data_IF_426425391934
#
_entry.id   IF_426425391934
#
_cell.length_a   1.000
_cell.length_b   1.000
_cell.length_c   1.000
_cell.angle_alpha   90.00
_cell.angle_beta   90.00
_cell.angle_gamma   90.00
#
_symmetry.space_group_name_H-M   'P 1'
#
loop_
_entity.id
_entity.type
_entity.pdbx_description
1 polymer ?
#
# COMPACT_ATOMS: atom_id res chain seq x y z
N UNK A 1 -1.74 2.83 -20.99
CA UNK A 1 -2.36 3.77 -20.81
C UNK A 1 -2.30 4.03 -19.11
N UNK A 2 -2.48 3.53 -18.07
CA UNK A 2 -1.17 3.58 -16.73
C UNK A 2 0.07 3.68 -17.09
N UNK A 3 0.42 4.66 -16.97
CA UNK A 3 2.25 4.72 -17.21
C UNK A 3 2.60 5.75 -18.53
N UNK A 4 2.19 5.70 -19.05
CA UNK A 4 1.77 6.63 -20.40
C UNK A 4 1.35 7.75 -20.82
N UNK A 5 2.47 8.96 -20.16
CA UNK A 5 2.02 10.44 -20.15
C UNK A 5 1.52 10.96 -21.69
N UNK A 6 2.70 11.09 -22.85
CA UNK A 6 2.02 11.62 -23.78
C UNK A 6 0.69 10.98 -24.39
N UNK A 7 0.00 9.93 -24.23
CA UNK A 7 -1.17 9.24 -24.59
C UNK A 7 -1.92 10.47 -24.03
N UNK A 8 -1.94 9.45 -22.41
CA UNK A 8 -2.52 9.78 -21.33
C UNK A 8 -3.29 11.03 -21.01
N UNK A 9 -2.22 11.94 -21.20
CA UNK A 9 -2.34 13.42 -21.37
C UNK A 9 -3.63 13.63 -22.05
N UNK A 10 -3.11 13.70 -23.19
CA UNK A 10 -3.72 14.26 -24.68
C UNK A 10 -5.31 13.55 -24.21
N UNK A 11 -5.79 12.31 -23.82
CA UNK A 11 -7.04 11.85 -23.63
C UNK A 11 -7.38 12.72 -22.67
N UNK A 12 -7.18 13.07 -21.21
CA UNK A 12 -7.48 13.54 -20.28
C UNK A 12 -7.95 15.14 -20.53
N UNK A 13 -6.88 15.85 -21.37
CA UNK A 13 -7.27 17.36 -21.31
C UNK A 13 -8.89 17.51 -21.93
N UNK A 14 -9.43 16.44 -22.52
CA UNK A 14 -10.82 17.01 -22.97
C UNK A 14 -11.71 16.89 -21.98
N UNK A 15 -11.96 16.46 -20.63
CA UNK A 15 -12.35 16.21 -19.53
C UNK A 15 -11.96 17.59 -18.75
N UNK A 16 -10.68 18.19 -19.12
CA UNK A 16 -10.87 19.68 -18.32
C UNK A 16 -11.49 20.88 -18.88
N UNK A 17 -12.03 20.66 -19.80
CA UNK A 17 -12.95 21.78 -20.63
C UNK A 17 -14.84 21.45 -20.19
N UNK A 18 -15.04 20.01 -19.35
CA UNK A 18 -16.41 19.94 -19.02
C UNK A 18 -17.17 21.03 -17.98
N UNK A 19 -18.03 21.08 -18.06
CA UNK A 19 -18.41 22.49 -16.90
C UNK A 19 -18.94 21.89 -15.72
N UNK A 20 -18.95 20.29 -15.81
CA UNK A 20 -18.57 19.57 -14.34
C UNK A 20 -18.07 19.41 -13.17
N UNK A 21 -17.98 20.24 -12.28
CA UNK A 21 -16.57 20.19 -11.50
C UNK A 21 -16.00 19.27 -10.71
N UNK A 22 -17.22 17.73 -10.63
CA UNK A 22 -16.66 16.64 -10.30
C UNK A 22 -15.89 15.78 -11.27
N UNK A 23 -16.04 16.16 -12.30
CA UNK A 23 -15.37 16.02 -13.94
C UNK A 23 -13.69 16.28 -14.19
N UNK A 24 -13.88 17.35 -13.75
CA UNK A 24 -12.76 18.48 -13.43
C UNK A 24 -11.83 17.71 -12.54
N UNK A 25 -12.60 17.29 -11.43
CA UNK A 25 -11.84 16.92 -10.22
C UNK A 25 -11.14 15.45 -10.49
N UNK A 26 -11.91 14.53 -11.23
CA UNK A 26 -11.51 13.28 -11.55
C UNK A 26 -10.49 13.32 -12.69
N UNK A 27 -10.26 14.41 -13.72
CA UNK A 27 -9.61 14.45 -14.48
C UNK A 27 -8.04 14.97 -14.09
N UNK A 28 -8.23 15.76 -13.00
CA UNK A 28 -6.72 15.75 -12.14
C UNK A 28 -6.29 14.86 -11.01
N UNK A 29 -6.97 13.93 -10.88
CA UNK A 29 -6.88 13.05 -10.12
C UNK A 29 -6.35 11.74 -10.89
N UNK A 30 -6.38 11.78 -12.32
CA UNK A 30 -6.03 11.01 -13.62
C UNK A 30 -4.88 10.91 -14.01
N UNK A 31 -4.09 12.32 -14.07
CA UNK A 31 -3.09 13.31 -13.83
C UNK A 31 -2.45 12.29 -13.28
N UNK A 32 -2.80 12.73 -12.14
CA UNK A 32 -1.72 11.98 -10.73
C UNK A 32 -1.26 10.45 -10.70
N UNK A 33 -2.50 10.13 -11.18
CA UNK A 33 -2.55 8.17 -11.02
C UNK A 33 -1.33 8.15 -12.46
N UNK A 34 -1.57 8.74 -13.93
CA UNK A 34 -1.00 8.45 -15.31
C UNK A 34 0.39 8.61 -14.79
N UNK A 35 0.83 9.34 -14.37
CA UNK A 35 2.04 10.17 -13.74
C UNK A 35 2.98 9.29 -12.49
N UNK A 36 1.87 8.31 -11.94
CA UNK A 36 2.30 7.64 -10.75
C UNK A 36 3.74 6.78 -11.26
N UNK A 37 5.07 7.00 -11.21
CA UNK A 37 6.74 6.03 -11.48
C UNK A 37 6.76 6.47 -12.49
N UNK A 38 6.01 7.50 -13.42
CA UNK A 38 6.71 7.56 -14.44
C UNK A 38 7.34 9.17 -14.08
N UNK A 39 8.47 9.53 -14.84
CA UNK A 39 9.50 10.59 -14.57
C UNK A 39 9.78 11.32 -15.74
N UNK A 40 9.18 12.00 -16.74
CA UNK A 40 9.61 12.89 -18.09
C UNK A 40 9.84 14.22 -17.19
N UNK A 41 10.89 15.34 -18.20
CA UNK A 41 11.48 16.12 -17.84
C UNK A 41 10.05 17.09 -17.94
N UNK A 42 9.25 17.30 -18.80
CA UNK A 42 8.42 18.09 -19.20
C UNK A 42 7.20 17.38 -17.31
N UNK A 43 7.33 18.41 -16.40
CA UNK A 43 6.71 18.58 -15.19
C UNK A 43 5.33 18.62 -15.56
N UNK A 44 4.49 18.06 -16.26
CA UNK A 44 3.20 17.74 -16.60
C UNK A 44 2.35 17.87 -15.16
N UNK A 45 3.03 17.12 -14.69
CA UNK A 45 1.92 16.95 -12.94
C UNK A 45 1.96 18.50 -12.13
N UNK A 46 3.15 18.70 -12.17
CA UNK A 46 3.11 19.69 -11.37
C UNK A 46 3.14 21.33 -11.45
N UNK A 47 3.09 21.78 -13.14
CA UNK A 47 2.51 22.29 -13.72
C UNK A 47 1.07 22.78 -13.94
N UNK A 48 0.55 21.72 -14.14
CA UNK A 48 -1.17 21.40 -13.94
C UNK A 48 -1.78 21.35 -12.98
N UNK A 49 -1.59 20.72 -11.66
CA UNK A 49 -2.23 20.30 -10.61
C UNK A 49 -1.84 22.07 -9.41
N UNK A 50 -0.80 22.83 -9.93
CA UNK A 50 -0.52 24.24 -8.88
C UNK A 50 -1.64 24.83 -9.39
N UNK A 51 -2.10 25.20 -10.34
CA UNK A 51 -2.84 25.97 -11.13
C UNK A 51 -4.59 25.67 -10.48
N UNK A 52 -4.95 24.30 -9.92
CA UNK A 52 -5.84 23.36 -9.09
C UNK A 52 -6.36 23.51 -8.05
N UNK A 53 -4.63 23.78 -7.33
CA UNK A 53 -4.71 24.00 -5.60
C UNK A 53 -5.02 24.90 -5.44
N UNK A 54 -4.97 26.10 -5.95
CA UNK A 54 -5.06 27.47 -5.76
C UNK A 54 -6.90 27.80 -6.11
N UNK A 55 -7.46 26.96 -6.96
CA UNK A 55 -8.55 27.40 -6.97
C UNK A 55 -9.93 27.07 -5.93
N UNK A 56 -10.88 28.03 -5.62
CA UNK A 56 -11.68 27.54 -4.41
C UNK A 56 -12.43 26.60 -4.17
N UNK A 57 -13.02 25.64 -4.86
CA UNK A 57 -13.56 24.50 -5.18
C UNK A 57 -12.61 23.08 -4.10
N UNK A 58 -13.44 23.25 -3.33
CA UNK A 58 -13.27 21.88 -1.73
C UNK A 58 -12.63 20.74 -2.91
N UNK A 59 -13.50 20.04 -3.46
CA UNK A 59 -13.25 18.81 -4.15
C UNK A 59 -11.98 18.88 -5.24
N UNK A 60 -12.03 19.52 -6.11
CA UNK A 60 -10.62 20.14 -6.80
C UNK A 60 -9.32 20.00 -5.80
N UNK A 61 -9.38 20.46 -4.61
CA UNK A 61 -8.37 20.53 -3.74
C UNK A 61 -8.25 19.57 -3.10
N UNK A 62 -8.84 18.91 -2.82
CA UNK A 62 -8.78 17.26 -2.39
C UNK A 62 -7.95 16.38 -3.44
N UNK A 63 -8.91 16.53 -4.98
CA UNK A 63 -8.05 16.06 -6.27
C UNK A 63 -7.24 16.01 -6.31
N UNK A 64 -6.70 17.64 -6.34
CA UNK A 64 -5.36 17.94 -6.62
C UNK A 64 -4.31 17.18 -5.69
N UNK A 65 -4.40 17.45 -4.40
CA UNK A 65 -3.81 17.13 -3.30
C UNK A 65 -3.28 15.70 -3.35
N UNK A 66 -4.53 14.84 -3.39
CA UNK A 66 -4.18 13.21 -3.48
C UNK A 66 -3.26 13.43 -4.89
N UNK A 67 -3.75 13.79 -6.21
CA UNK A 67 -2.89 13.39 -7.38
C UNK A 67 -1.92 14.14 -7.27
N UNK A 68 -1.05 14.57 -6.51
CA UNK A 68 0.19 15.37 -6.12
C UNK A 68 1.08 14.15 -5.54
N UNK A 69 0.56 13.78 -4.51
CA UNK A 69 0.95 12.72 -3.62
C UNK A 69 0.68 11.76 -4.23
N UNK A 70 -0.10 10.87 -5.19
CA UNK A 70 0.59 9.67 -5.97
C UNK A 70 1.79 10.26 -6.98
N UNK A 71 1.67 11.23 -7.63
CA UNK A 71 2.71 11.38 -8.60
C UNK A 71 4.14 11.47 -8.40
N UNK A 72 3.97 12.14 -6.73
CA UNK A 72 5.55 12.65 -6.80
C UNK A 72 5.94 11.61 -5.02
N UNK A 73 5.17 10.60 -4.95
CA UNK A 73 5.54 9.24 -3.91
C UNK A 73 6.84 8.69 -3.95
N UNK A 74 7.30 9.44 -2.93
CA UNK A 74 9.47 8.98 -2.79
C UNK A 74 10.18 9.72 -3.33
N UNK A 75 9.91 11.21 -3.73
CA UNK A 75 10.58 12.00 -4.96
C UNK A 75 11.93 13.07 -3.65
N UNK A 76 10.73 13.53 -2.72
CA UNK A 76 10.95 14.54 -1.71
C UNK A 76 11.47 15.86 -2.77
N UNK A 77 10.85 16.15 -3.11
CA UNK A 77 11.09 17.55 -3.96
C UNK A 77 10.51 18.53 -2.62
N UNK A 78 11.04 19.73 -2.54
CA UNK A 78 10.88 20.64 -1.69
C UNK A 78 10.20 21.77 -2.26
N UNK A 79 10.23 21.78 -3.76
CA UNK A 79 8.93 22.39 -4.72
C UNK A 79 7.78 22.48 -3.93
N UNK A 80 7.19 20.92 -4.04
CA UNK A 80 5.42 20.44 -4.07
C UNK A 80 6.10 20.00 -2.24
N UNK A 81 6.70 20.61 -1.73
CA UNK A 81 6.62 20.89 -0.39
C UNK A 81 5.82 22.19 0.41
N UNK A 82 6.37 23.05 -0.24
CA UNK A 82 6.55 24.48 -0.18
C UNK A 82 5.00 25.07 -0.43
N UNK A 83 4.43 23.98 -1.68
CA UNK A 83 3.08 23.90 -1.83
C UNK A 83 2.40 24.10 -0.97
N UNK A 84 2.22 22.52 -0.58
CA UNK A 84 1.47 21.88 0.67
C UNK A 84 1.26 22.30 1.62
N UNK A 85 2.95 23.31 2.52
CA UNK A 85 2.57 23.80 3.90
C UNK A 85 1.66 24.74 3.89
N UNK A 86 1.37 25.49 3.21
CA UNK A 86 0.06 26.55 3.16
C UNK A 86 -1.00 25.88 3.18
N UNK A 87 -1.34 24.79 2.21
CA UNK A 87 -2.46 23.86 2.30
C UNK A 87 -3.27 23.37 3.76
N UNK A 88 -1.44 23.15 4.61
CA UNK A 88 -1.88 22.07 5.88
C UNK A 88 -2.25 23.54 6.74
N UNK A 89 -1.50 24.71 6.57
CA UNK A 89 -1.47 25.57 7.56
C UNK A 89 -2.94 26.74 7.32
N UNK A 90 -3.61 26.41 6.36
CA UNK A 90 -4.85 26.85 6.56
C UNK A 90 -6.02 26.40 7.50
N UNK A 91 -6.33 27.43 8.60
CA UNK A 91 -6.95 27.38 9.73
C UNK A 91 -8.45 27.66 9.57
N UNK A 92 -9.03 27.58 8.46
CA UNK A 92 -10.30 28.03 8.28
C UNK A 92 -11.30 26.98 8.78
N UNK A 93 -11.94 26.98 10.00
CA UNK A 93 -12.54 25.94 10.50
C UNK A 93 -13.84 25.45 9.38
N UNK A 94 -14.47 24.08 9.33
CA UNK A 94 -15.17 23.54 8.79
C UNK A 94 -14.74 22.06 8.72
N UNK A 95 -15.72 21.19 8.91
CA UNK A 95 -15.51 19.47 8.47
C UNK A 95 -15.04 19.34 6.99
N UNK A 96 -15.60 20.06 6.23
CA UNK A 96 -14.87 19.35 4.60
C UNK A 96 -13.27 20.08 4.55
N UNK A 97 -13.03 21.11 5.13
CA UNK A 97 -11.98 21.71 5.12
C UNK A 97 -10.64 20.83 5.72
N UNK A 98 -11.23 19.98 7.08
CA UNK A 98 -10.42 18.94 7.24
C UNK A 98 -10.19 18.13 6.52
N UNK A 99 -10.84 17.23 5.55
CA UNK A 99 -10.60 16.29 4.50
C UNK A 99 -9.65 16.88 3.89
N UNK A 100 -9.01 18.30 2.98
CA UNK A 100 -8.18 18.91 2.72
C UNK A 100 -6.90 18.81 3.28
N UNK A 101 -7.34 19.16 4.42
CA UNK A 101 -5.92 19.52 5.37
C UNK A 101 -5.45 17.82 5.79
N UNK A 102 -6.00 17.10 5.57
CA UNK A 102 -5.92 15.38 6.01
C UNK A 102 -5.63 14.48 5.01
N UNK A 103 -5.71 14.78 4.01
CA UNK A 103 -5.49 14.67 2.31
C UNK A 103 -4.04 15.37 1.96
N UNK A 104 -3.73 16.56 2.40
CA UNK A 104 -2.42 17.32 2.48
C UNK A 104 -1.62 16.67 3.19
N UNK A 105 -2.01 16.47 4.52
CA UNK A 105 -1.14 15.87 5.05
C UNK A 105 -0.63 14.52 4.85
N UNK A 106 -1.34 13.60 4.40
CA UNK A 106 -1.21 12.42 3.78
C UNK A 106 -0.29 12.38 2.55
N UNK A 107 -1.05 13.47 1.63
CA UNK A 107 0.38 13.56 0.56
C UNK A 107 1.72 14.23 0.48
N UNK A 108 1.86 14.69 1.54
CA UNK A 108 3.48 15.48 2.18
C UNK A 108 3.81 13.66 2.87
N UNK A 109 3.07 13.01 3.41
CA UNK A 109 4.00 12.00 4.03
C UNK A 109 4.14 11.17 2.92
N UNK A 110 3.33 11.00 1.78
CA UNK A 110 3.73 10.07 0.89
C UNK A 110 4.66 10.62 -0.07
N UNK A 111 4.85 12.15 -0.43
CA UNK A 111 5.98 12.44 -1.00
C UNK A 111 7.17 12.04 -0.30
N UNK A 112 7.49 12.08 1.16
CA UNK A 112 8.74 12.26 2.09
C UNK A 112 8.75 10.93 2.74
N UNK A 113 8.32 9.71 1.98
CA UNK A 113 8.91 8.35 2.86
C UNK A 113 10.02 7.89 2.88
N UNK A 114 10.27 7.87 4.41
CA UNK A 114 11.52 7.29 4.73
C UNK A 114 12.87 8.33 4.75
N UNK A 115 12.28 9.73 4.22
CA UNK A 115 13.52 11.16 4.31
C UNK A 115 13.41 11.77 5.77
N UNK A 116 12.72 11.46 6.43
CA UNK A 116 12.92 12.42 7.92
C UNK A 116 13.13 14.18 7.85
N UNK A 117 12.27 14.47 7.04
CA UNK A 117 11.97 15.74 7.04
C UNK A 117 11.38 16.39 8.09
N UNK A 118 12.52 16.90 9.42
CA UNK A 118 12.06 17.48 10.76
C UNK A 118 10.62 19.03 10.59
N UNK A 119 10.90 19.44 9.04
CA UNK A 119 10.05 20.75 8.86
C UNK A 119 8.54 20.11 8.51
N UNK A 120 8.32 19.07 7.94
CA UNK A 120 7.42 18.01 7.57
C UNK A 120 6.72 17.39 9.05
N UNK A 121 7.54 17.53 9.63
CA UNK A 121 7.02 17.21 11.14
C UNK A 121 6.75 17.24 11.92
N UNK A 122 7.30 18.89 11.72
CA UNK A 122 6.96 20.24 12.74
C UNK A 122 5.29 20.43 12.39
N UNK A 123 5.18 20.81 11.49
CA UNK A 123 4.26 21.45 10.36
C UNK A 123 3.44 20.51 10.88
N UNK A 124 3.47 19.16 10.72
CA UNK A 124 2.37 18.39 11.43
C UNK A 124 1.74 17.87 13.10
N UNK A 125 2.58 18.03 13.58
CA UNK A 125 2.72 17.96 15.10
C UNK A 125 2.37 19.04 14.82
N UNK A 126 2.27 20.30 14.65
CA UNK A 126 2.35 21.92 15.35
C UNK A 126 0.28 21.77 14.90
N UNK A 127 0.03 21.07 13.68
CA UNK A 127 -1.60 21.22 13.25
C UNK A 127 -1.98 20.16 14.00
N UNK A 128 -2.11 18.79 14.59
CA UNK A 128 -2.76 18.06 15.52
C UNK A 128 -2.53 18.87 17.00
N UNK A 129 -1.64 19.93 17.13
CA UNK A 129 -1.92 20.95 18.03
C UNK A 129 -2.86 22.09 18.42
N UNK A 130 -3.58 22.63 16.75
CA UNK A 130 -4.31 23.25 16.63
C UNK A 130 -5.37 22.79 16.31
N UNK A 131 -5.41 22.06 16.15
CA UNK A 131 -7.07 21.37 15.72
C UNK A 131 -7.91 21.20 16.73
N UNK A 132 -9.21 21.36 17.19
CA UNK A 132 -10.05 21.36 17.96
C UNK A 132 -10.46 19.71 18.67
N UNK A 133 -11.31 19.28 19.39
CA UNK A 133 -11.59 18.45 19.73
C UNK A 133 -12.96 17.84 18.88
N UNK A 134 -13.84 18.56 18.35
CA UNK A 134 -14.66 18.29 17.47
C UNK A 134 -14.44 17.89 16.16
N UNK A 135 -13.32 18.59 15.73
CA UNK A 135 -12.59 18.54 14.32
C UNK A 135 -11.76 16.64 14.58
N UNK A 136 -10.84 16.33 15.58
CA UNK A 136 -10.50 15.24 15.69
C UNK A 136 -11.61 13.83 15.69
N UNK A 137 -12.84 14.02 16.04
CA UNK A 137 -13.37 13.21 16.44
C UNK A 137 -13.91 12.25 14.63
N UNK A 138 -13.70 12.85 13.68
CA UNK A 138 -13.53 12.50 12.38
C UNK A 138 -12.68 11.76 11.96
N UNK A 139 -13.22 10.27 11.26
CA UNK A 139 -12.39 9.33 10.65
C UNK A 139 -11.14 9.64 9.67
N UNK A 140 -11.60 10.94 9.28
CA UNK A 140 -10.06 11.40 8.54
C UNK A 140 -9.06 12.16 9.15
N UNK A 141 -9.26 12.23 10.78
CA UNK A 141 -7.84 12.95 11.84
C UNK A 141 -6.89 11.91 11.20
N UNK A 142 -7.30 10.20 10.99
CA UNK A 142 -6.51 9.10 10.83
C UNK A 142 -5.58 8.82 9.80
N UNK A 143 -5.93 9.81 8.77
CA UNK A 143 -5.21 10.16 7.72
C UNK A 143 -3.57 11.16 8.01
N UNK A 144 -4.29 11.98 8.98
CA UNK A 144 -3.10 12.70 9.37
C UNK A 144 -2.28 11.98 9.93
N UNK A 145 -2.82 11.47 11.06
CA UNK A 145 -1.57 10.63 11.82
C UNK A 145 -0.90 9.59 11.18
N UNK A 146 -1.47 8.54 10.02
CA UNK A 146 -0.90 8.37 8.92
C UNK A 146 0.22 8.81 8.21
N UNK A 147 0.09 10.16 7.61
CA UNK A 147 0.96 10.78 6.98
C UNK A 147 1.98 10.89 7.95
N UNK A 148 1.86 11.22 9.30
CA UNK A 148 3.00 11.51 10.17
C UNK A 148 3.87 10.03 10.45
N UNK A 149 3.12 9.16 10.21
CA UNK A 149 3.72 7.99 10.71
C UNK A 149 4.90 7.42 9.44
N UNK A 150 4.02 7.50 7.39
CA UNK A 150 4.71 7.35 6.66
C UNK A 150 5.69 8.24 6.80
N UNK A 151 6.07 9.48 7.07
CA UNK A 151 7.48 10.36 7.00
C UNK A 151 8.14 9.53 7.86
N UNK A 152 7.91 8.53 8.80
CA UNK A 152 9.41 8.02 9.95
C UNK A 152 9.25 6.34 8.95
N UNK A 153 9.22 5.86 8.09
CA UNK A 153 8.76 4.78 7.89
C UNK A 153 10.50 3.86 7.35
N UNK A 154 10.34 3.26 8.61
CA UNK A 154 11.88 2.55 8.61
C UNK A 154 13.34 3.18 9.26
N UNK A 155 12.61 4.19 9.73
CA UNK A 155 13.83 5.12 10.55
C UNK A 155 13.39 4.74 12.50
N UNK A 156 13.87 3.47 12.49
CA UNK A 156 13.94 3.44 14.21
C UNK A 156 14.23 4.32 15.03
N UNK A 157 15.46 5.15 15.60
CA UNK A 157 16.05 5.84 16.22
C UNK A 157 15.34 7.06 16.39
N UNK A 158 14.90 7.56 15.08
CA UNK A 158 14.67 9.26 15.27
C UNK A 158 13.42 9.60 15.32
N UNK A 159 12.35 8.15 15.57
CA UNK A 159 11.06 8.58 15.65
C UNK A 159 10.70 8.60 16.70
N UNK A 160 11.67 8.34 17.80
CA UNK A 160 11.44 8.16 19.42
C UNK A 160 11.02 9.91 19.86
N UNK A 161 12.23 10.50 19.47
CA UNK A 161 12.07 11.68 19.79
C UNK A 161 10.25 12.49 19.25
N UNK A 162 9.92 12.31 18.29
CA UNK A 162 8.50 12.84 18.15
C UNK A 162 7.71 11.55 18.47
N UNK A 163 7.91 10.69 18.72
CA UNK A 163 6.62 9.81 19.86
C UNK A 163 6.75 10.56 21.31
N UNK A 164 7.98 11.05 21.76
CA UNK A 164 8.35 12.01 22.99
C UNK A 164 7.30 13.21 23.15
N UNK A 165 7.19 13.96 21.63
CA UNK A 165 6.88 14.92 21.04
C UNK A 165 5.28 14.66 21.62
N UNK A 166 4.44 13.81 20.71
CA UNK A 166 3.17 13.23 20.48
C UNK A 166 2.61 13.00 21.85
N UNK A 167 3.68 12.47 22.82
CA UNK A 167 3.25 11.81 24.29
C UNK A 167 2.65 13.18 25.66
N UNK A 168 3.30 14.38 24.94
CA UNK A 168 3.42 15.49 25.54
C UNK A 168 1.55 16.36 25.13
N UNK A 169 0.63 15.30 24.44
CA UNK A 169 -0.62 15.95 23.85
C UNK A 169 -1.54 15.26 24.82
N UNK A 170 -2.19 15.83 25.23
CA UNK A 170 -3.56 15.11 26.50
C UNK A 170 -4.69 14.74 25.57
N UNK A 171 -4.16 14.61 24.40
CA UNK A 171 -5.76 14.31 23.76
C UNK A 171 -5.79 12.68 23.53
N UNK A 172 -6.90 12.50 23.07
CA UNK A 172 -7.52 10.62 22.75
C UNK A 172 -6.81 10.29 21.83
N UNK A 173 -6.65 11.32 20.68
CA UNK A 173 -6.10 10.46 19.44
C UNK A 173 -4.46 10.50 19.31
N UNK A 174 -4.03 11.33 20.39
CA UNK A 174 -2.59 11.39 20.64
C UNK A 174 -2.41 9.96 20.45
N UNK A 175 -2.56 9.16 21.65
CA UNK A 175 -2.73 7.39 21.53
C UNK A 175 -2.49 6.73 20.10
N UNK A 176 -3.32 7.05 19.32
CA UNK A 176 -3.71 6.53 18.07
C UNK A 176 -2.58 6.88 17.30
N UNK A 177 -1.96 8.20 17.43
CA UNK A 177 -0.78 8.81 16.52
C UNK A 177 0.75 8.02 17.00
N UNK A 178 0.33 7.96 18.38
CA UNK A 178 1.77 7.54 18.91
C UNK A 178 1.67 5.90 18.65
N UNK A 179 0.61 4.91 18.78
CA UNK A 179 0.96 3.50 18.00
C UNK A 179 0.95 3.57 16.71
N UNK A 180 0.62 4.47 15.68
CA UNK A 180 1.02 4.22 14.29
C UNK A 180 2.01 4.67 14.18
N UNK A 181 2.97 5.90 14.71
CA UNK A 181 4.23 6.55 14.15
C UNK A 181 4.78 5.21 14.52
N UNK A 182 4.80 4.57 15.95
CA UNK A 182 5.37 3.58 16.70
C UNK A 182 5.53 2.11 15.40
N UNK A 183 4.48 2.14 15.28
CA UNK A 183 4.40 1.04 14.01
C UNK A 183 4.72 1.00 12.71
N UNK A 184 5.09 2.44 12.16
CA UNK A 184 5.58 2.72 11.22
C UNK A 184 7.20 2.74 11.50
N UNK A 185 7.65 3.21 12.12
CA UNK A 185 8.81 3.07 12.23
C UNK A 185 9.73 1.66 12.33
N UNK A 186 8.75 1.31 13.10
CA UNK A 186 9.22 -0.61 13.26
C UNK A 186 9.09 -1.43 12.07
N UNK A 187 8.28 -0.79 11.15
CA UNK A 187 8.25 -1.57 9.66
C UNK A 187 9.39 -2.68 9.43
N UNK A 188 8.67 -3.77 9.69
CA UNK A 188 9.75 -4.87 8.57
C UNK A 188 11.06 -5.61 9.76
N UNK A 189 10.89 -4.56 10.96
CA UNK A 189 12.30 -4.78 11.67
C UNK A 189 11.71 -6.05 12.65
N UNK A 190 11.11 -6.92 12.74
CA UNK A 190 10.99 -8.05 13.13
C UNK A 190 11.06 -8.07 15.11
N UNK A 191 11.11 -7.12 15.53
CA UNK A 191 11.45 -6.64 17.19
C UNK A 191 10.62 -7.31 17.98
N UNK A 192 10.63 -8.35 18.31
CA UNK A 192 9.87 -9.15 19.12
C UNK A 192 9.39 -8.49 20.44
N UNK A 193 10.55 -7.11 20.92
CA UNK A 193 10.12 -6.30 22.25
C UNK A 193 8.87 -5.40 21.52
N UNK A 194 8.73 -4.96 20.67
CA UNK A 194 8.27 -3.98 20.36
C UNK A 194 6.89 -4.76 19.64
N UNK A 195 6.57 -5.71 19.66
CA UNK A 195 5.53 -6.72 19.19
C UNK A 195 5.10 -7.38 20.76
N UNK A 196 5.82 -7.60 21.32
CA UNK A 196 5.33 -7.75 22.96
C UNK A 196 4.40 -6.72 23.59
N UNK A 197 4.76 -5.37 23.29
CA UNK A 197 4.20 -4.48 23.91
C UNK A 197 2.85 -4.03 23.33
N UNK A 198 2.78 -4.18 21.79
CA UNK A 198 1.30 -3.97 21.18
C UNK A 198 0.91 -5.10 21.55
N UNK A 199 1.18 -6.59 21.55
CA UNK A 199 0.24 -7.33 22.46
C UNK A 199 -0.37 -7.13 23.43
N UNK A 200 0.39 -6.65 24.58
CA UNK A 200 0.19 -6.11 25.91
C UNK A 200 -1.14 -4.72 25.74
N UNK A 201 -0.70 -3.88 24.64
CA UNK A 201 -1.58 -2.89 25.04
C UNK A 201 -3.28 -3.37 24.17
N UNK A 202 -2.62 -4.40 23.42
CA UNK A 202 -4.33 -5.29 22.59
C UNK A 202 -5.06 -6.34 23.49
N UNK A 203 -4.14 -6.73 24.53
CA UNK A 203 -4.86 -7.14 25.39
C UNK A 203 -5.18 -6.83 27.12
N UNK A 204 -5.23 -5.69 27.02
CA UNK A 204 -5.94 -4.99 27.62
C UNK A 204 -7.69 -4.28 27.36
N UNK A 205 -8.55 -5.05 28.28
CA UNK A 205 -9.48 -5.19 27.95
C UNK A 205 -10.05 -3.77 28.43
N UNK A 206 -10.20 -3.00 27.23
CA UNK A 206 -10.22 -1.50 27.59
C UNK A 206 -11.94 -1.05 26.76
N UNK A 207 -12.99 -0.89 27.39
CA UNK A 207 -14.51 -0.97 27.49
C UNK A 207 -14.65 0.56 26.50
N UNK A 208 -14.29 1.43 26.20
CA UNK A 208 -13.66 3.35 26.12
C UNK A 208 -12.47 2.85 25.68
N UNK A 209 -12.39 4.03 24.50
CA UNK A 209 -11.32 4.09 23.46
C UNK A 209 -10.29 3.06 22.63
N UNK A 210 -11.52 1.81 21.96
CA UNK A 210 -10.78 1.00 21.05
C UNK A 210 -10.06 1.29 20.03
N UNK A 211 -10.01 2.34 19.23
CA UNK A 211 -9.64 2.68 18.25
C UNK A 211 -7.99 2.75 18.44
N UNK A 212 -7.25 2.99 19.22
CA UNK A 212 -5.35 2.77 19.31
C UNK A 212 -5.34 1.06 19.37
N UNK A 213 -6.38 0.37 19.94
CA UNK A 213 -6.19 -1.26 19.69
C UNK A 213 -6.27 -1.65 17.94
N UNK A 214 -7.20 -1.19 17.19
CA UNK A 214 -7.42 -1.19 16.03
C UNK A 214 -6.05 -0.99 15.00
N UNK A 215 -5.31 0.00 15.70
CA UNK A 215 -4.26 0.47 14.60
C UNK A 215 -3.11 -0.69 15.74
N UNK A 216 -2.73 -0.73 16.92
CA UNK A 216 -1.54 -1.50 17.44
C UNK A 216 -2.14 -2.96 16.10
N UNK A 217 -3.11 -3.64 16.49
CA UNK A 217 -3.02 -4.71 15.56
C UNK A 217 -2.78 -4.59 14.20
N UNK A 218 -3.30 -3.75 13.17
CA UNK A 218 -2.74 -4.04 11.65
C UNK A 218 -1.16 -3.30 12.03
N UNK A 219 -0.89 -2.50 13.12
CA UNK A 219 1.05 -2.23 13.40
C UNK A 219 1.72 -3.86 13.59
N UNK A 220 1.03 -4.97 14.36
CA UNK A 220 1.50 -6.00 14.14
C UNK A 220 1.57 -7.08 13.21
N UNK A 221 0.96 -7.03 12.37
CA UNK A 221 0.71 -7.33 10.78
C UNK A 221 2.32 -6.30 10.00
N UNK A 222 2.39 -5.20 10.13
CA UNK A 222 3.08 -4.00 9.74
C UNK A 222 4.70 -4.31 10.39
N UNK A 223 4.73 -4.83 11.70
CA UNK A 223 6.01 -5.12 12.04
C UNK A 223 6.88 -6.67 11.72
N UNK A 224 5.71 -7.38 11.65
CA UNK A 224 5.85 -8.83 11.20
C UNK A 224 5.94 -8.76 9.90
N UNK A 225 5.50 -7.67 8.83
CA UNK A 225 5.92 -8.64 7.50
C UNK A 225 7.18 -8.81 6.76
N UNK A 226 8.06 -8.40 7.55
CA UNK A 226 9.24 -8.76 7.09
C UNK A 226 10.12 -10.24 7.10
N UNK A 227 9.10 -11.07 8.09
CA UNK A 227 10.28 -12.07 8.63
C UNK A 227 8.98 -13.35 8.00
N UNK A 228 9.80 -14.62 7.98
CA UNK A 228 8.29 -15.72 7.49
C UNK A 228 7.90 -15.97 9.16
N UNK A 229 9.35 -16.44 10.16
CA UNK A 229 9.01 -16.59 11.54
C UNK A 229 7.82 -15.80 12.32
N UNK A 230 8.06 -14.70 12.25
CA UNK A 230 7.32 -13.96 12.78
C UNK A 230 5.51 -13.99 12.13
N UNK A 231 5.54 -13.73 10.92
CA UNK A 231 4.33 -13.95 10.20
C UNK A 231 3.48 -15.50 10.95
N UNK A 232 3.95 -16.01 11.11
CA UNK A 232 3.61 -17.68 11.50
C UNK A 232 3.03 -17.06 12.92
N UNK A 233 4.04 -16.44 13.89
CA UNK A 233 4.15 -15.65 15.13
C UNK A 233 2.59 -15.35 15.30
N UNK A 234 2.41 -14.10 14.33
CA UNK A 234 1.91 -13.05 14.35
C UNK A 234 0.18 -13.60 13.73
N UNK A 235 -0.05 -14.45 13.22
CA UNK A 235 -0.93 -15.57 12.47
C UNK A 235 -2.10 -16.19 14.03
N UNK A 236 -1.12 -17.46 14.92
CA UNK A 236 -0.75 -17.82 16.41
C UNK A 236 -1.49 -16.25 17.03
N UNK A 237 -1.45 -15.28 17.18
CA UNK A 237 -1.89 -13.96 18.39
C UNK A 237 -3.20 -13.97 17.95
N UNK A 238 -3.14 -13.43 16.15
CA UNK A 238 -4.62 -13.35 15.91
C UNK A 238 -5.57 -14.40 16.27
N UNK A 239 -5.69 -15.52 16.02
CA UNK A 239 -6.44 -16.61 16.06
C UNK A 239 -6.75 -16.49 17.62
N UNK A 240 -5.77 -15.90 18.95
CA UNK A 240 -6.27 -15.81 19.96
C UNK A 240 -6.77 -14.33 20.44
N UNK A 241 -6.80 -13.32 19.46
CA UNK A 241 -7.34 -11.85 19.71
C UNK A 241 -8.36 -12.52 19.10
N UNK A 242 -9.07 -13.06 17.89
CA UNK A 242 -10.39 -13.42 17.69
C UNK A 242 -11.16 -13.92 18.75
N UNK A 243 -10.69 -14.74 19.60
CA UNK A 243 -11.44 -16.08 20.31
C UNK A 243 -11.68 -14.93 21.68
N UNK A 244 -10.64 -13.90 21.84
CA UNK A 244 -10.92 -13.20 23.47
C UNK A 244 -11.35 -11.68 23.66
N UNK A 245 -11.08 -11.08 22.34
CA UNK A 245 -10.77 -9.37 22.37
C UNK A 245 -12.55 -9.17 21.83
N UNK A 246 -12.20 -7.71 22.21
CA UNK A 246 -13.41 -6.89 21.83
C UNK A 246 -14.21 -6.69 19.66
N UNK A 247 -15.69 -6.49 19.86
CA UNK A 247 -15.98 -6.34 18.64
C UNK A 247 -14.98 -5.37 17.50
N UNK A 248 -13.96 -4.23 18.37
CA UNK A 248 -13.15 -3.46 17.34
C UNK A 248 -12.06 -4.09 16.84
N UNK A 249 -11.46 -4.56 17.68
CA UNK A 249 -10.04 -5.42 17.59
C UNK A 249 -10.38 -6.67 16.60
N UNK A 250 -11.51 -7.57 16.75
CA UNK A 250 -11.82 -8.46 15.65
C UNK A 250 -12.25 -7.85 14.22
N UNK A 251 -12.64 -6.43 14.53
CA UNK A 251 -12.88 -5.92 13.01
C UNK A 251 -11.41 -5.66 12.55
N UNK A 252 -10.30 -5.72 13.07
CA UNK A 252 -9.28 -5.39 12.59
C UNK A 252 -8.39 -6.17 12.04
N UNK A 253 -8.36 -7.82 12.55
CA UNK A 253 -7.93 -8.78 12.25
C UNK A 253 -7.66 -9.16 10.85
N UNK A 254 -9.28 -8.99 10.15
CA UNK A 254 -8.37 -9.13 9.03
C UNK A 254 -8.09 -8.61 7.65
N UNK A 255 -7.89 -7.84 8.35
CA UNK A 255 -6.94 -6.35 7.84
C UNK A 255 -6.14 -6.75 8.07
N UNK A 256 -5.34 -7.19 9.03
CA UNK A 256 -3.80 -7.15 9.39
C UNK A 256 -3.50 -8.34 8.63
N UNK A 257 -4.28 -9.39 8.66
CA UNK A 257 -3.89 -10.90 7.49
C UNK A 257 -4.14 -10.04 6.33
N UNK A 258 -4.27 -9.36 5.89
CA UNK A 258 -4.12 -8.97 4.83
C UNK A 258 -2.42 -8.25 4.44
N UNK A 259 -2.10 -7.55 5.31
CA UNK A 259 -1.02 -7.18 5.41
C UNK A 259 0.28 -8.05 5.51
N UNK A 260 -0.19 -8.95 6.19
CA UNK A 260 1.07 -10.20 6.18
C UNK A 260 1.45 -10.49 4.54
N UNK A 261 -0.08 -10.78 4.60
CA UNK A 261 0.05 -11.93 3.00
C UNK A 261 -0.61 -11.53 1.59
N UNK A 262 0.09 -9.85 1.80
CA UNK A 262 -0.30 -9.00 0.38
C UNK A 262 0.30 -9.77 -0.80
N UNK A 263 -0.78 -9.75 -1.92
CA UNK A 263 -0.40 -10.79 -3.20
C UNK A 263 0.07 -11.71 -3.29
N UNK A 264 0.29 -12.39 -1.83
CA UNK A 264 0.61 -14.14 -1.64
C UNK A 264 -0.56 -14.85 -1.09
N UNK A 265 -1.25 -15.80 -1.82
CA UNK A 265 -2.45 -16.36 -1.22
C UNK A 265 -1.82 -17.65 -0.73
N UNK A 266 -2.16 -17.61 0.70
CA UNK A 266 -1.78 -19.07 1.08
C UNK A 266 -3.03 -19.46 1.54
N UNK A 267 -3.51 -20.80 1.47
CA UNK A 267 -4.63 -21.45 1.79
C UNK A 267 -5.19 -21.17 3.34
N UNK A 268 -4.47 -21.28 4.54
CA UNK A 268 -4.45 -21.53 5.73
C UNK A 268 -5.38 -19.93 6.43
N UNK A 269 -4.33 -18.67 5.19
CA UNK A 269 -4.93 -17.59 5.68
C UNK A 269 -6.68 -17.01 4.66
N UNK A 270 -6.61 -17.60 3.59
CA UNK A 270 -8.01 -17.68 2.56
C UNK A 270 -9.04 -18.31 3.45
N UNK A 271 -8.26 -19.61 4.37
CA UNK A 271 -9.37 -20.84 5.36
C UNK A 271 -10.01 -19.73 6.63
N UNK A 272 -9.28 -18.95 7.13
CA UNK A 272 -9.43 -18.12 8.16
C UNK A 272 -10.59 -16.78 7.85
N UNK A 273 -10.02 -16.21 6.61
CA UNK A 273 -10.74 -14.73 6.21
C UNK A 273 -12.25 -15.17 5.44
N UNK A 274 -12.01 -16.62 4.88
CA UNK A 274 -13.65 -17.37 4.43
C UNK A 274 -14.41 -17.33 6.05
N UNK A 275 -14.15 -17.86 6.75
CA UNK A 275 -15.00 -18.22 7.71
C UNK A 275 -15.20 -16.89 8.73
N UNK A 276 -14.47 -15.82 8.60
CA UNK A 276 -14.48 -14.50 8.77
C UNK A 276 -15.82 -13.68 8.07
N UNK A 277 -15.96 -14.19 6.98
CA UNK A 277 -16.99 -13.15 6.00
C UNK A 277 -18.10 -13.58 5.85
N UNK A 278 -18.50 -14.84 7.01
CA UNK A 278 -19.69 -15.30 7.07
C UNK A 278 -20.08 -14.29 8.66
N UNK A 279 -19.49 -13.99 9.35
CA UNK A 279 -19.47 -13.74 10.72
C UNK A 279 -21.31 -12.78 10.53
N UNK A 280 -21.75 -12.55 11.41
CA UNK A 280 -22.99 -11.93 11.20
C UNK A 280 -22.38 -10.47 11.68
N UNK A 281 -21.34 -10.33 12.18
CA UNK A 281 -21.10 -8.25 12.05
C UNK A 281 -20.48 -7.91 10.56
N UNK A 282 -21.47 -7.12 10.30
CA UNK A 282 -21.36 -6.61 8.70
C UNK A 282 -20.14 -6.13 8.49
N UNK A 283 -19.39 -5.39 9.83
CA UNK A 283 -17.92 -4.52 9.77
C UNK A 283 -17.09 -5.70 9.48
N UNK A 284 -16.68 -6.69 10.60
CA UNK A 284 -15.91 -7.59 10.19
C UNK A 284 -16.19 -8.58 9.09
N UNK A 285 -17.19 -9.04 8.33
CA UNK A 285 -17.79 -9.21 7.04
C UNK A 285 -17.01 -8.95 5.82
N UNK A 286 -17.52 -7.81 6.04
CA UNK A 286 -16.84 -6.30 4.88
C UNK A 286 -14.76 -6.61 4.88
N UNK A 287 -14.12 -6.02 5.95
CA UNK A 287 -13.16 -6.33 6.09
C UNK A 287 -12.33 -7.33 5.76
N UNK A 288 -13.15 -8.70 6.13
CA UNK A 288 -12.79 -10.08 5.50
C UNK A 288 -12.92 -10.21 4.25
N UNK A 289 -13.46 -9.92 3.46
CA UNK A 289 -14.22 -9.62 1.89
C UNK A 289 -12.94 -8.78 1.31
N UNK A 290 -12.73 -7.75 1.81
CA UNK A 290 -11.71 -6.63 1.27
C UNK A 290 -10.56 -7.62 1.49
N UNK A 291 -10.23 -7.73 2.45
CA UNK A 291 -8.84 -8.71 3.31
C UNK A 291 -8.58 -9.43 2.27
N UNK A 292 -9.51 -10.54 1.87
CA UNK A 292 -9.58 -11.56 0.13
C UNK A 292 -9.41 -11.05 -1.13
N UNK A 293 -9.66 -9.95 -1.39
CA UNK A 293 -8.69 -9.06 -2.33
C UNK A 293 -7.07 -8.81 -2.63
N UNK A 294 -7.10 -8.45 -1.23
CA UNK A 294 -6.04 -8.02 -0.86
C UNK A 294 -5.01 -9.21 -1.35
N UNK A 295 -5.17 -9.45 -0.42
CA UNK A 295 -4.23 -11.09 -0.29
C UNK A 295 -3.97 -11.89 -1.50
N UNK A 296 -5.20 -11.69 -2.07
CA UNK A 296 -5.29 -12.58 -3.51
C UNK A 296 -5.18 -11.61 -4.85
N UNK A 297 -4.87 -10.15 -4.53
CA UNK A 297 -4.55 -9.25 -5.87
C UNK A 297 -3.72 -9.45 -6.75
N UNK A 298 -3.80 -9.89 -8.02
CA UNK A 298 -2.89 -10.27 -9.01
C UNK A 298 -2.67 -11.57 -9.76
N UNK A 299 -3.28 -12.56 -8.34
CA UNK A 299 -2.59 -13.85 -8.15
C UNK A 299 -3.93 -14.15 -9.34
N UNK A 300 -4.83 -14.39 -9.53
CA UNK A 300 -6.06 -14.98 -10.50
C UNK A 300 -6.18 -15.89 -10.13
N UNK A 301 -6.06 -16.33 -8.38
CA UNK A 301 -6.46 -17.68 -7.77
C UNK A 301 -8.06 -18.26 -7.82
N UNK A 302 -8.23 -19.18 -8.35
CA UNK A 302 -9.44 -20.11 -8.81
C UNK A 302 -10.40 -20.61 -7.89
N UNK A 303 -9.84 -21.04 -6.61
CA UNK A 303 -10.10 -21.08 -5.42
C UNK A 303 -10.90 -19.82 -4.46
N UNK A 304 -10.05 -18.61 -4.89
CA UNK A 304 -10.99 -17.32 -4.18
C UNK A 304 -11.61 -16.53 -5.37
N UNK A 305 -11.31 -17.23 -6.43
CA UNK A 305 -12.43 -16.33 -7.79
C UNK A 305 -13.70 -17.25 -7.38
N UNK A 306 -13.68 -18.74 -6.96
CA UNK A 306 -14.81 -19.21 -6.57
C UNK A 306 -15.85 -18.70 -5.51
N UNK A 307 -14.86 -18.47 -4.61
CA UNK A 307 -15.40 -18.06 -2.91
C UNK A 307 -15.99 -16.35 -3.43
N UNK A 308 -15.35 -15.97 -3.80
CA UNK A 308 -16.16 -14.44 -4.00
C UNK A 308 -17.00 -14.43 -4.93
N UNK A 309 -17.42 -15.67 -6.13
CA UNK A 309 -18.61 -15.74 -7.06
C UNK A 309 -19.92 -15.78 -5.82
N UNK A 310 -19.47 -16.39 -4.99
CA UNK A 310 -20.69 -17.62 -4.18
C UNK A 310 -20.82 -16.48 -2.60
N UNK A 311 -19.94 -15.26 -2.25
CA UNK A 311 -20.41 -14.26 -1.63
C UNK A 311 -21.18 -13.50 -1.99
N UNK A 312 -20.85 -13.61 -2.95
CA UNK A 312 -21.82 -12.20 -4.23
C UNK A 312 -23.26 -12.38 -4.45
N UNK A 313 -23.54 -13.66 -3.85
CA UNK A 313 -25.12 -14.82 -4.46
C UNK A 313 -25.62 -14.61 -3.20
N UNK A 314 -24.91 -14.78 -1.84
CA UNK A 314 -25.39 -14.75 -0.86
C UNK A 314 -25.47 -13.03 0.23
N UNK A 315 -24.56 -12.29 -0.28
CA UNK A 315 -25.16 -10.72 0.24
C UNK A 315 -25.38 -10.04 -0.98
N UNK A 316 -26.63 -10.63 -1.96
CA UNK A 316 -27.31 -9.80 -3.10
C UNK A 316 -28.30 -8.88 -2.52
N UNK A 317 -28.37 -8.61 -1.39
CA UNK A 317 -29.53 -7.77 -0.78
C UNK A 317 -28.92 -6.73 -0.39
N UNK A 318 -27.84 -6.97 0.22
CA UNK A 318 -27.06 -5.37 0.54
C UNK A 318 -26.03 -4.84 0.12
N UNK A 319 -26.53 -4.22 -0.32
CA UNK A 319 -25.77 -3.32 -1.37
C UNK A 319 -24.30 -2.46 -1.10
N UNK A 320 -23.50 -2.42 0.75
CA UNK A 320 -22.53 -2.35 0.63
C UNK A 320 -21.36 -3.15 0.54
N UNK A 321 -22.02 -4.66 1.33
CA UNK A 321 -20.99 -6.03 1.34
C UNK A 321 -20.88 -6.34 -0.34
N UNK A 322 -22.22 -6.38 -1.38
CA UNK A 322 -21.53 -5.97 -2.88
C UNK A 322 -21.02 -5.51 -3.86
N UNK A 323 -20.63 -4.13 -2.90
CA UNK A 323 -19.55 -3.17 -3.08
C UNK A 323 -18.17 -3.52 -2.52
N UNK A 324 -17.92 -3.88 -1.10
CA UNK A 324 -16.93 -4.85 -1.23
C UNK A 324 -16.39 -5.94 -2.42
N UNK A 325 -17.79 -6.75 -2.34
CA UNK A 325 -17.33 -8.10 -3.08
C UNK A 325 -17.01 -7.87 -4.32
N UNK A 326 -17.41 -6.48 -5.42
CA UNK A 326 -17.25 -6.28 -6.49
C UNK A 326 -15.15 -5.17 -6.44
N UNK A 327 -15.11 -4.82 -5.67
CA UNK A 327 -13.46 -4.19 -5.14
C UNK A 327 -12.39 -5.59 -5.33
N UNK A 328 -12.92 -6.12 -4.23
CA UNK A 328 -12.33 -7.62 -4.20
C UNK A 328 -11.82 -8.18 -4.78
N UNK A 329 -13.45 -8.23 -6.31
CA UNK A 329 -12.81 -8.99 -7.54
C UNK A 329 -12.04 -8.68 -8.40
N UNK A 330 -12.08 -7.03 -8.47
CA UNK A 330 -11.34 -6.29 -9.61
C UNK A 330 -10.04 -6.40 -8.65
N UNK A 331 -9.44 -6.59 -7.95
CA UNK A 331 -8.08 -6.70 -6.95
C UNK A 331 -7.72 -8.14 -7.81
N UNK A 332 -8.10 -8.92 -7.75
CA UNK A 332 -8.17 -10.30 -7.91
C UNK A 332 -7.87 -10.68 -9.36
N UNK A 333 -8.56 -9.93 -10.01
CA UNK A 333 -8.25 -9.90 -11.71
C UNK A 333 -7.65 -8.70 -12.35
N UNK A 334 -7.08 -7.72 -11.21
CA UNK A 334 -5.86 -6.67 -11.64
C UNK A 334 -5.25 -7.04 -12.83
N UNK A 335 -5.23 -5.94 -13.76
CA UNK A 335 -4.34 -6.60 -15.38
C UNK A 335 -4.58 -7.73 -15.99
N UNK A 336 -5.50 -8.76 -15.79
CA UNK A 336 -5.93 -9.83 -16.13
C UNK A 336 -4.80 -11.08 -15.35
N UNK A 337 -4.29 -10.33 -14.09
CA UNK A 337 -3.16 -11.23 -13.29
C UNK A 337 -2.05 -10.91 -13.70
N UNK A 338 -1.55 -9.89 -14.24
CA UNK A 338 -0.44 -8.99 -14.53
C UNK A 338 0.60 -8.31 -13.86
N UNK A 339 -0.21 -7.29 -12.78
CA UNK A 339 -0.16 -6.71 -12.42
C UNK A 339 -0.03 -7.28 -10.46
N UNK A 340 0.40 -6.85 -9.65
CA UNK A 340 0.35 -7.44 -7.86
C UNK A 340 0.47 -6.18 -7.06
N UNK A 341 0.63 -5.99 -5.94
CA UNK A 341 0.51 -5.15 -5.04
C UNK A 341 1.27 -5.32 -4.06
N UNK A 342 2.71 -6.29 -4.08
CA UNK A 342 3.64 -6.66 -3.53
C UNK A 342 4.35 -5.73 -2.98
N UNK A 343 4.29 -4.78 -1.91
CA UNK A 343 5.38 -3.65 -1.48
C UNK A 343 6.69 -4.09 -1.26
N UNK A 344 7.16 -5.32 -1.64
CA UNK A 344 8.44 -5.91 -1.52
C UNK A 344 8.90 -6.41 -2.75
N UNK A 345 10.14 -5.69 -2.54
CA UNK A 345 11.24 -5.80 -4.58
C UNK A 345 12.50 -6.66 -3.72
N UNK A 346 13.24 -7.13 -4.54
CA UNK A 346 14.07 -8.14 -4.92
C UNK A 346 14.14 -8.97 -3.96
N UNK A 347 13.59 -10.22 -4.03
CA UNK A 347 13.67 -11.35 -2.40
C UNK A 347 13.15 -11.15 -1.75
N UNK A 348 12.13 -10.17 -1.23
CA UNK A 348 11.32 -9.78 -0.10
C UNK A 348 12.57 -8.94 0.97
N UNK A 349 13.71 -8.82 0.54
CA UNK A 349 14.59 -7.53 1.04
C UNK A 349 14.56 -6.20 1.38
N UNK A 350 14.03 -5.63 0.11
CA UNK A 350 13.54 -4.15 -0.31
C UNK A 350 12.31 -3.90 0.28
N UNK A 351 11.71 -3.28 1.47
CA UNK A 351 10.27 -2.47 1.34
C UNK A 351 10.46 -1.42 0.61
N UNK A 352 10.00 -1.41 -0.41
CA UNK A 352 9.32 0.28 -1.06
C UNK A 352 8.33 0.67 0.00
N UNK A 353 9.00 1.94 0.41
CA UNK A 353 8.09 3.01 1.02
C UNK A 353 6.63 3.13 0.56
N UNK A 354 6.69 3.78 -0.81
CA UNK A 354 5.36 4.79 -1.22
C UNK A 354 4.66 3.43 -1.23
N UNK A 355 4.74 2.34 -1.87
CA UNK A 355 3.60 0.94 -1.61
C UNK A 355 3.60 0.61 -0.91
N UNK A 356 3.58 0.86 0.62
CA UNK A 356 3.13 0.19 1.50
C UNK A 356 2.21 1.45 2.51
N UNK A 357 2.99 2.71 2.06
CA UNK A 357 2.27 4.01 2.12
C UNK A 357 0.39 3.64 1.68
N UNK A 358 0.90 3.13 0.27
CA UNK A 358 -0.31 3.83 -0.45
C UNK A 358 -1.15 1.95 -0.20
N UNK A 359 -1.05 1.26 0.60
CA UNK A 359 -1.78 -0.05 1.13
C UNK A 359 -2.18 0.36 2.52
N UNK A 360 -1.52 0.86 3.11
CA UNK A 360 -1.81 1.53 4.39
C UNK A 360 -2.92 2.62 4.59
N UNK A 361 -2.94 3.48 3.72
CA UNK A 361 -3.70 4.05 3.69
C UNK A 361 -5.54 3.28 3.27
N UNK A 362 -5.05 2.62 2.54
CA UNK A 362 -6.90 1.40 2.00
C UNK A 362 -7.14 0.96 3.87
N UNK A 363 -6.03 0.70 3.98
CA UNK A 363 -6.32 -0.65 5.50
C UNK A 363 -6.82 0.71 6.22
N UNK A 364 -6.17 1.51 6.57
CA UNK A 364 -6.89 3.26 7.38
C UNK A 364 -8.19 3.40 7.22
N UNK A 365 -8.26 3.48 5.96
CA UNK A 365 -10.28 4.00 5.46
C UNK A 365 -11.26 2.57 5.83
N UNK A 366 -10.09 1.06 5.60
CA UNK A 366 -11.13 -0.08 5.72
C UNK A 366 -11.64 -0.20 7.39
N UNK A 367 -10.76 1.07 8.58
CA UNK A 367 -11.28 0.87 10.04
C UNK A 367 -13.01 1.13 10.15
N UNK A 368 -12.94 2.39 9.28
CA UNK A 368 -14.64 2.73 9.20
C UNK A 368 -15.19 2.99 7.61
N UNK A 369 -15.76 1.67 6.95
CA UNK A 369 -16.38 1.85 5.80
C UNK A 369 -17.10 2.48 5.66
N UNK A 370 -17.98 2.46 6.44
CA UNK A 370 -19.38 3.15 6.58
C UNK A 370 -19.35 4.99 6.20
N UNK A 371 -18.29 5.33 6.61
CA UNK A 371 -17.88 6.74 6.47
C UNK A 371 -17.09 7.19 5.45
N UNK A 372 -16.09 5.99 4.98
CA UNK A 372 -15.20 6.38 3.69
C UNK A 372 -15.55 5.85 2.86
N UNK A 373 -15.43 4.66 2.44
CA UNK A 373 -15.48 3.79 1.29
C UNK A 373 -16.92 3.69 1.10
N UNK A 374 -18.01 3.58 1.61
CA UNK A 374 -19.10 3.48 1.31
C UNK A 374 -20.29 4.56 1.12
N UNK A 375 -19.98 5.96 1.91
CA UNK A 375 -20.33 7.12 1.30
C UNK A 375 -19.68 7.71 -0.10
N UNK A 376 -18.61 8.21 0.80
CA UNK A 376 -18.35 10.03 -0.38
C UNK A 376 -16.76 10.02 -0.74
N UNK A 377 -15.90 9.17 -0.25
CA UNK A 377 -14.49 8.73 -0.31
C UNK A 377 -14.18 7.93 -1.24
N UNK A 378 -14.67 7.39 -2.13
CA UNK A 378 -14.24 6.34 -2.72
C UNK A 378 -13.04 6.81 -3.83
N UNK A 379 -12.51 7.48 -3.75
CA UNK A 379 -11.02 8.25 -4.63
C UNK A 379 -10.02 7.56 -3.60
N UNK A 380 -10.05 7.00 -2.52
CA UNK A 380 -9.29 6.69 -1.54
C UNK A 380 -8.44 5.54 -2.08
N UNK A 381 -9.56 4.94 -3.09
CA UNK A 381 -9.01 3.26 -3.86
C UNK A 381 -7.95 3.62 -4.59
N UNK A 382 -7.93 5.02 -4.64
CA UNK A 382 -6.57 5.01 -5.99
C UNK A 382 -5.19 5.25 -5.60
N UNK A 383 -5.52 5.41 -4.16
CA UNK A 383 -3.47 5.24 -3.37
C UNK A 383 -3.19 3.67 -4.29
N UNK A 384 -3.72 2.54 -4.05
CA UNK A 384 -3.70 1.42 -4.74
C UNK A 384 -2.25 1.43 -5.76
N UNK A 385 -2.52 2.49 -6.74
CA UNK A 385 -1.58 2.77 -8.09
C UNK A 385 -0.67 2.84 -7.28
N UNK A 386 0.07 3.49 -6.36
CA UNK A 386 1.47 3.70 -5.73
C UNK A 386 2.13 2.07 -5.55
N UNK A 387 1.45 1.56 -5.49
CA UNK A 387 1.41 -0.57 -4.93
C UNK A 387 1.93 -1.44 -6.43
N UNK A 388 0.83 -0.51 -7.27
CA UNK A 388 0.70 -1.51 -8.35
C UNK A 388 1.99 -1.98 -9.13
N UNK A 389 2.31 -3.16 -9.50
CA UNK A 389 3.67 -3.33 -10.25
C UNK A 389 3.29 -4.27 -11.28
N UNK A 390 3.94 -4.48 -12.31
CA UNK A 390 4.06 -5.30 -13.54
C UNK A 390 4.73 -6.34 -12.97
N UNK A 391 4.24 -7.45 -12.69
CA UNK A 391 4.35 -9.13 -12.28
C UNK A 391 5.43 -9.97 -13.06
N UNK A 392 5.28 -9.23 -14.53
CA UNK A 392 5.88 -9.99 -15.64
C UNK A 392 7.00 -9.84 -15.56
N UNK A 393 8.01 -10.92 -15.59
CA UNK A 393 9.48 -11.00 -15.65
C UNK A 393 9.61 -11.15 -17.53
N UNK A 394 10.55 -9.76 -17.42
CA UNK A 394 10.51 -8.94 -19.16
C UNK A 394 12.17 -8.82 -19.25
N UNK A 395 12.85 -9.46 -20.33
CA UNK A 395 13.93 -9.23 -20.51
C UNK A 395 14.01 -8.29 -21.82
N UNK A 396 15.37 -7.31 -21.37
CA UNK A 396 15.60 -5.93 -22.24
C UNK A 396 16.60 -5.54 -22.49
N UNK A 397 17.18 -6.05 -24.01
CA UNK A 397 18.76 -5.21 -24.54
C UNK A 397 19.04 -3.84 -24.21
N UNK A 398 20.24 -4.02 -24.53
CA UNK A 398 21.13 -2.40 -23.86
C UNK A 398 20.17 -1.19 -24.86
N UNK A 399 19.25 -1.31 -25.54
CA UNK A 399 19.10 -0.42 -26.56
C UNK A 399 17.39 -0.34 -26.02
N UNK A 400 17.24 -0.85 -24.89
CA UNK A 400 15.59 -0.52 -24.36
C UNK A 400 14.68 -1.82 -25.21
N UNK A 401 15.14 -2.56 -26.08
CA UNK A 401 14.09 -3.36 -27.01
C UNK A 401 13.73 -5.02 -26.53
N UNK A 402 12.51 -5.35 -26.43
CA UNK A 402 12.16 -6.48 -26.06
C UNK A 402 13.47 -7.55 -26.36
N UNK A 403 13.83 -8.33 -25.92
CA UNK A 403 14.76 -9.47 -26.34
C UNK A 403 14.47 -10.83 -25.55
N UNK A 404 13.83 -12.05 -26.12
CA UNK A 404 13.48 -12.79 -26.01
C UNK A 404 14.55 -14.00 -25.30
N UNK A 405 14.38 -14.52 -23.69
CA UNK A 405 15.49 -14.97 -22.95
C UNK A 405 15.01 -16.61 -22.45
N UNK A 406 15.68 -17.32 -22.60
CA UNK A 406 15.21 -18.64 -21.90
C UNK A 406 15.66 -18.92 -20.67
N UNK A 407 14.54 -18.67 -19.45
CA UNK A 407 14.31 -18.65 -18.43
C UNK A 407 13.76 -20.11 -17.61
N UNK A 408 14.50 -20.51 -16.41
CA UNK A 408 14.01 -21.59 -15.47
C UNK A 408 13.07 -21.15 -14.53
N UNK A 409 12.13 -21.21 -14.21
CA UNK A 409 11.38 -21.10 -13.44
C UNK A 409 11.18 -22.15 -12.54
N UNK A 410 11.22 -22.04 -11.09
CA UNK A 410 11.11 -22.97 -9.72
C UNK A 410 10.67 -22.64 -8.64
N UNK A 411 10.21 -23.35 -7.39
CA UNK A 411 10.29 -22.83 -6.08
C UNK A 411 11.50 -22.31 -5.57
N UNK A 412 11.34 -21.50 -4.97
CA UNK A 412 12.48 -20.78 -4.13
C UNK A 412 13.10 -21.97 -3.02
N UNK A 413 14.46 -21.54 -3.20
CA UNK A 413 15.08 -22.37 -2.06
C UNK A 413 16.47 -21.52 -1.25
N UNK A 414 16.68 -21.81 0.14
CA UNK A 414 17.43 -21.04 0.69
C UNK A 414 18.59 -21.24 0.54
N UNK A 415 20.02 -20.97 -0.40
CA UNK A 415 20.61 -21.26 -0.42
C UNK A 415 21.80 -20.97 0.58
N UNK A 416 21.85 -20.36 1.63
CA UNK A 416 22.51 -20.04 3.10
C UNK A 416 22.87 -21.76 3.92
N UNK A 417 24.16 -21.95 3.76
CA UNK A 417 25.02 -23.15 4.17
C UNK A 417 24.80 -24.32 3.15
N UNK A 418 24.43 -23.70 2.27
CA UNK A 418 25.28 -25.26 1.19
C UNK A 418 26.67 -24.85 0.40
N UNK A 419 27.31 -25.58 0.57
CA UNK A 419 28.68 -25.85 -0.56
C UNK A 419 28.65 -25.53 -1.69
N UNK A 420 29.23 -25.31 -2.64
CA UNK A 420 29.56 -24.88 -4.04
C UNK A 420 28.94 -24.39 -4.81
N UNK A 421 28.37 -24.21 -5.82
CA UNK A 421 27.29 -23.19 -6.57
C UNK A 421 26.34 -23.56 -6.62
N UNK A 422 25.32 -23.40 -5.14
CA UNK A 422 24.20 -23.71 -5.03
C UNK A 422 23.07 -23.18 -5.63
N UNK A 423 21.97 -23.77 -6.07
CA UNK A 423 20.62 -23.62 -7.07
C UNK A 423 20.01 -22.69 -6.12
N UNK A 424 19.38 -21.62 -6.75
CA UNK A 424 18.34 -20.84 -5.92
C UNK A 424 16.68 -20.92 -6.19
N UNK A 425 16.72 -22.57 -7.38
CA UNK A 425 15.13 -22.62 -7.40
C UNK A 425 15.63 -24.89 -7.32
N UNK A 426 14.20 -24.88 -7.16
CA UNK A 426 13.47 -26.13 -7.25
C UNK A 426 12.63 -26.63 -8.45
N UNK A 427 12.91 -27.94 -8.50
CA UNK A 427 11.65 -28.12 -9.58
C UNK A 427 11.31 -27.55 -10.58
N UNK A 428 12.11 -27.29 -11.95
CA UNK A 428 12.19 -25.86 -12.44
C UNK A 428 11.39 -26.65 -13.85
N UNK A 429 10.61 -25.23 -14.75
CA UNK A 429 10.17 -25.50 -15.69
C UNK A 429 10.95 -24.34 -16.72
N UNK A 430 11.79 -24.38 -17.96
CA UNK A 430 12.10 -24.01 -19.01
C UNK A 430 10.77 -23.29 -19.89
N UNK A 431 10.84 -21.85 -19.24
CA UNK A 431 9.93 -21.02 -20.52
C UNK A 431 10.82 -19.82 -21.12
N UNK A 432 10.26 -19.38 -22.37
CA UNK A 432 10.81 -18.29 -22.62
C UNK A 432 10.17 -16.91 -22.30
N UNK A 433 10.54 -15.75 -21.90
CA UNK A 433 10.71 -14.72 -21.50
C UNK A 433 9.48 -14.13 -22.53
N UNK A 434 8.40 -13.01 -22.11
CA UNK A 434 8.04 -12.90 -20.70
C UNK A 434 7.31 -13.86 -20.40
N UNK A 435 7.60 -14.38 -18.65
CA UNK A 435 7.19 -15.37 -17.54
C UNK A 435 5.98 -14.52 -16.62
N UNK A 436 5.07 -14.62 -15.93
CA UNK A 436 4.64 -14.73 -15.20
C UNK A 436 5.20 -15.40 -13.71
N UNK A 437 5.98 -14.83 -12.91
CA UNK A 437 6.47 -15.24 -11.47
C UNK A 437 5.31 -15.47 -10.12
N UNK A 438 5.52 -16.56 -10.04
CA UNK A 438 4.80 -16.79 -8.68
C UNK A 438 5.47 -15.78 -7.26
N UNK A 439 4.82 -15.96 -6.15
CA UNK A 439 5.16 -15.29 -5.22
C UNK A 439 6.50 -15.80 -4.74
N UNK A 440 6.13 -17.39 -4.72
CA UNK A 440 7.43 -18.06 -3.97
C UNK A 440 8.27 -19.06 -4.98
N UNK A 441 7.89 -18.45 -6.49
CA UNK A 441 8.85 -19.12 -7.50
C UNK A 441 9.89 -17.66 -7.61
N UNK A 442 10.89 -18.18 -8.22
CA UNK A 442 12.49 -17.90 -8.39
C UNK A 442 12.81 -17.95 -9.63
N UNK A 443 13.19 -17.38 -10.81
CA UNK A 443 13.75 -16.99 -12.14
C UNK A 443 15.59 -17.72 -11.98
N UNK A 444 15.65 -18.72 -12.80
CA UNK A 444 17.17 -18.52 -13.15
C UNK A 444 17.64 -18.13 -14.77
N UNK A 445 18.53 -17.69 -15.65
CA UNK A 445 19.05 -17.95 -16.35
C UNK A 445 19.24 -19.07 -17.07
N UNK A 446 18.63 -19.36 -17.79
CA UNK A 446 18.34 -21.00 -18.45
C UNK A 446 19.42 -20.86 -19.60
N UNK A 447 20.55 -19.78 -20.46
CA UNK A 447 21.30 -19.88 -21.43
C UNK A 447 22.47 -19.05 -20.66
N UNK A 448 23.68 -19.30 -20.91
CA UNK A 448 25.10 -18.67 -20.78
C UNK A 448 25.60 -17.44 -22.07
N UNK A 449 24.80 -17.66 -22.81
CA UNK A 449 24.67 -16.67 -23.80
C UNK A 449 24.39 -14.99 -23.20
N UNK A 450 24.25 -15.46 -22.58
CA UNK A 450 23.42 -13.78 -22.18
C UNK A 450 23.78 -13.24 -20.49
N UNK A 451 24.00 -12.75 -20.13
CA UNK A 451 24.56 -12.06 -18.24
C UNK A 451 23.13 -11.26 -18.12
N UNK A 452 22.58 -11.33 -16.91
CA UNK A 452 21.70 -9.83 -16.46
C UNK A 452 22.78 -9.55 -15.74
N UNK A 453 22.38 -8.44 -16.14
CA UNK A 453 22.99 -7.41 -14.95
C UNK A 453 23.03 -7.12 -13.28
N UNK A 454 21.40 -7.64 -13.34
CA UNK A 454 20.87 -7.92 -11.48
C UNK A 454 20.84 -9.08 -11.24
N UNK A 455 21.65 -9.32 -10.00
CA UNK A 455 21.48 -10.79 -9.38
C UNK A 455 20.19 -11.46 -8.90
N UNK A 456 18.79 -10.33 -9.46
CA UNK A 456 17.64 -10.63 -9.10
C UNK A 456 16.83 -10.78 -10.22
N UNK A 457 16.49 -11.58 -10.74
CA UNK A 457 15.64 -11.52 -12.01
C UNK A 457 14.17 -11.46 -11.72
N UNK A 458 13.68 -9.88 -11.28
CA UNK A 458 12.28 -9.32 -11.06
C UNK A 458 11.81 -8.83 -12.12
N UNK A 459 10.67 -8.37 -12.66
CA UNK A 459 10.28 -7.31 -13.15
C UNK A 459 11.36 -7.12 -14.94
N UNK A 460 11.76 -6.15 -14.82
CA UNK A 460 12.44 -5.57 -15.78
C UNK A 460 13.56 -6.18 -15.94
N UNK A 461 14.65 -7.02 -16.49
CA UNK A 461 16.24 -7.54 -16.50
C UNK A 461 16.72 -6.72 -17.75
N UNK A 462 17.78 -6.50 -17.82
CA UNK A 462 18.77 -5.82 -18.47
C UNK A 462 19.88 -7.04 -18.71
N UNK A 463 19.83 -7.28 -20.39
CA UNK A 463 20.60 -8.30 -20.33
C UNK A 463 21.72 -8.12 -21.20
N UNK A 464 23.02 -8.28 -21.26
CA UNK A 464 23.85 -8.40 -21.95
C UNK A 464 24.90 -9.20 -22.66
N UNK A 465 24.63 -9.41 -24.18
CA UNK A 465 25.13 -10.39 -24.23
C UNK A 465 26.86 -10.71 -23.86
N UNK A 466 26.97 -12.04 -23.50
CA UNK A 466 28.12 -12.64 -22.88
C UNK A 466 29.71 -12.50 -24.21
N UNK A 467 30.84 -11.63 -23.50
CA UNK A 467 31.82 -11.47 -24.15
C UNK A 467 32.65 -12.75 -24.52
N UNK A 468 32.74 -13.69 -23.70
CA UNK A 468 33.03 -14.72 -23.51
C UNK A 468 32.45 -16.33 -24.16
N UNK A 469 31.30 -15.79 -24.86
CA UNK A 469 31.03 -16.67 -24.83
C UNK A 469 30.78 -17.48 -26.54
N UNK A 470 31.70 -18.81 -26.25
CA UNK A 470 31.95 -19.49 -27.25
C UNK A 470 30.78 -20.28 -27.73
N UNK A 471 30.20 -20.06 -29.36
CA UNK A 471 29.59 -21.44 -29.49
C UNK A 471 30.05 -21.89 -29.51
N UNK A 472 29.64 -23.22 -29.34
CA UNK A 472 30.11 -24.83 -29.25
C UNK A 472 29.62 -25.13 -30.40
N UNK A 473 30.48 -25.50 -31.52
CA UNK A 473 30.18 -25.77 -32.81
C UNK A 473 29.68 -27.18 -32.64
N UNK A 474 28.65 -27.46 -32.95
CA UNK A 474 27.72 -28.61 -33.18
C UNK A 474 28.71 -30.38 -33.81
#
# INVERSE_FOLDING_TARGET
>A
LLWDVDEGLSKIDKFFYSSEEYVKAGAALAVGILSCGVRLEADAPFALLTEHVEGDVHIMKCAACTGLGIAYAGTAREDVMELLIPVVEGTDGGPSKMLEVSLAGLALGLIFVSKCDDTVGGTLVQRLMEASEEELSHSHTRYLCLGLGLLFLGQMEKADAMIEALRTIEHKISKYAVVVLETCAYAGSGNVLKVQEMLHQCAEHLTEDAEHQMAAVIGLGLITMGEDVGAEMALRSFDHLLHYCEPPIKRAVPLALAVLHVSNPDFAVIDQLSRLSHDPDTEIAQNAILGLGITSAGTNNSRVAGLLRQLSEFYSKDAGHVFCVRIAQGLLHMGKGLLTISPFHSDRSLLNGPALGGILVLLHSCLDLKATLLDKTHYLLYYLTCAMNPRMLVTVDEDMSWRPVTVRVGQAVETVGQAGKPKRITGFQTHQSPVLLGVKERAELGTEEVLAVSSVLEGIVIVKDNPDFEAKES
#
